data_IF_400298149065
#
_entry.id   IF_400298149065
#
_cell.length_a   1.000
_cell.length_b   1.000
_cell.length_c   1.000
_cell.angle_alpha   90.00
_cell.angle_beta   90.00
_cell.angle_gamma   90.00
#
_symmetry.space_group_name_H-M   'P 1'
#
loop_
_entity.id
_entity.type
_entity.pdbx_description
1 polymer ?
#
# COMPACT_ATOMS: atom_id res chain seq x y z
N UNK A 1 13.02 3.89 18.99
CA UNK A 1 12.83 2.35 18.03
C UNK A 1 11.28 3.48 16.63
N UNK A 2 10.66 3.90 17.11
CA UNK A 2 9.72 4.34 16.01
C UNK A 2 10.35 6.02 15.61
N UNK A 3 11.36 6.47 16.14
CA UNK A 3 11.70 7.87 15.09
C UNK A 3 12.63 7.37 13.57
N UNK A 4 12.95 6.05 14.08
CA UNK A 4 14.13 5.45 12.85
C UNK A 4 13.01 5.07 11.84
N UNK A 5 12.03 4.36 12.42
CA UNK A 5 10.90 4.01 11.07
C UNK A 5 10.15 5.27 10.43
N UNK A 6 10.01 5.86 11.14
CA UNK A 6 9.74 7.28 10.60
C UNK A 6 10.58 8.19 9.47
N UNK A 7 11.53 8.24 10.24
CA UNK A 7 12.82 8.81 9.44
C UNK A 7 12.87 7.73 8.24
N UNK A 8 12.91 6.27 8.06
CA UNK A 8 12.67 5.57 6.83
C UNK A 8 12.28 5.51 5.97
N UNK A 9 11.05 5.43 6.22
CA UNK A 9 9.34 5.76 5.41
C UNK A 9 9.69 7.23 4.93
N UNK A 10 10.14 8.64 5.26
CA UNK A 10 10.33 9.70 4.92
C UNK A 10 11.56 9.65 3.33
N UNK A 11 12.21 8.60 3.75
CA UNK A 11 13.83 8.61 3.21
C UNK A 11 13.10 7.66 1.80
N UNK A 12 12.32 6.39 2.18
CA UNK A 12 11.59 5.13 1.62
C UNK A 12 10.76 6.22 0.03
N UNK A 13 9.92 7.52 0.32
CA UNK A 13 9.25 8.21 -0.30
C UNK A 13 9.83 9.05 -1.15
N UNK A 14 10.95 9.26 -0.57
CA UNK A 14 12.02 10.15 -1.74
C UNK A 14 12.66 9.48 -2.45
N UNK A 15 13.38 8.04 -1.98
CA UNK A 15 14.02 7.96 -2.92
C UNK A 15 13.45 6.45 -3.64
N UNK A 16 12.11 5.57 -3.53
CA UNK A 16 11.58 5.07 -4.39
C UNK A 16 10.41 5.38 -5.21
N UNK A 17 10.62 5.64 -6.09
CA UNK A 17 9.84 6.84 -6.86
C UNK A 17 9.46 6.02 -8.07
N UNK A 18 10.17 4.62 -8.05
CA UNK A 18 9.88 3.57 -9.25
C UNK A 18 10.36 3.62 -10.52
N UNK A 19 10.44 2.93 -11.68
CA UNK A 19 10.46 3.19 -13.15
C UNK A 19 9.81 4.34 -13.72
N UNK A 20 9.77 4.81 -15.00
CA UNK A 20 8.93 5.54 -15.55
C UNK A 20 7.94 4.36 -16.36
N UNK A 21 6.50 4.60 -16.06
CA UNK A 21 5.29 3.79 -16.25
C UNK A 21 4.77 2.52 -15.51
N UNK A 22 6.12 2.31 -14.45
CA UNK A 22 5.74 1.01 -14.15
C UNK A 22 4.63 0.99 -12.89
N UNK A 23 3.86 2.27 -12.61
CA UNK A 23 2.52 2.64 -12.46
C UNK A 23 1.41 2.15 -13.03
N UNK A 24 1.58 2.41 -14.57
CA UNK A 24 0.68 2.29 -15.72
C UNK A 24 0.29 1.05 -16.10
N UNK A 25 1.81 0.18 -15.82
CA UNK A 25 1.79 -1.32 -16.10
C UNK A 25 1.19 -1.93 -14.92
N UNK A 26 1.27 -1.48 -13.44
CA UNK A 26 0.53 -2.24 -12.59
C UNK A 26 -1.05 -2.32 -12.70
N UNK A 27 -1.43 -1.08 -13.18
CA UNK A 27 -2.92 -0.72 -12.79
C UNK A 27 -3.63 -1.41 -14.09
N UNK A 28 -2.62 -1.60 -15.39
CA UNK A 28 -3.18 -2.59 -16.26
C UNK A 28 -3.28 -4.10 -16.01
N UNK A 29 -2.17 -4.37 -15.49
CA UNK A 29 -2.47 -6.08 -14.91
C UNK A 29 -3.64 -5.95 -13.89
N UNK A 30 -3.28 -5.25 -12.92
CA UNK A 30 -4.65 -5.36 -11.76
C UNK A 30 -6.13 -5.49 -12.92
N UNK A 31 -6.23 -4.74 -13.42
CA UNK A 31 -7.32 -4.65 -14.12
C UNK A 31 -7.54 -5.92 -14.98
N UNK A 32 -6.49 -6.41 -15.47
CA UNK A 32 -6.39 -7.70 -16.40
C UNK A 32 -6.85 -9.25 -15.72
N UNK A 33 -6.11 -8.58 -14.10
CA UNK A 33 -6.57 -10.24 -13.35
C UNK A 33 -7.62 -10.36 -12.97
N UNK A 34 -8.47 -9.22 -12.40
CA UNK A 34 -10.03 -8.83 -12.23
C UNK A 34 -10.05 -8.56 -10.30
N UNK A 35 -11.34 -8.20 -10.17
CA UNK A 35 -11.39 -7.70 -8.88
C UNK A 35 -11.60 -8.99 -7.67
N UNK A 36 -10.85 -9.13 -6.74
CA UNK A 36 -9.91 -8.70 -6.35
C UNK A 36 -8.72 -9.08 -5.99
N UNK A 37 -7.35 -7.96 -5.69
CA UNK A 37 -6.33 -7.91 -5.98
C UNK A 37 -5.77 -7.88 -4.80
N UNK A 38 -4.53 -8.55 -4.17
CA UNK A 38 -3.77 -8.30 -3.47
C UNK A 38 -2.11 -7.90 -3.32
N UNK A 39 -2.04 -6.99 -3.01
CA UNK A 39 -0.52 -6.07 -2.82
C UNK A 39 0.49 -6.63 -1.64
N UNK A 40 1.71 -7.34 -2.02
CA UNK A 40 2.28 -7.79 -1.06
C UNK A 40 3.06 -6.74 -0.93
N UNK A 41 3.83 -5.78 0.67
CA UNK A 41 4.73 -4.68 0.52
C UNK A 41 4.14 -3.50 0.18
N UNK A 42 3.15 -2.87 0.28
CA UNK A 42 2.60 -2.02 -0.29
C UNK A 42 2.94 -0.64 0.02
N UNK A 43 3.88 -0.43 1.06
CA UNK A 43 4.66 0.66 1.40
C UNK A 43 3.80 1.77 1.58
N UNK A 44 3.73 2.83 1.03
CA UNK A 44 3.52 4.26 1.23
C UNK A 44 2.22 4.35 0.18
N UNK A 45 1.88 3.17 -0.61
CA UNK A 45 0.80 2.83 -1.43
C UNK A 45 0.94 3.23 -2.95
N UNK A 46 1.98 3.65 -3.68
CA UNK A 46 2.61 3.87 -4.67
C UNK A 46 1.63 3.40 -5.89
N UNK A 47 1.50 1.94 -5.52
CA UNK A 47 0.91 1.05 -6.78
C UNK A 47 -0.55 0.92 -6.12
N UNK A 48 -1.03 0.60 -4.71
CA UNK A 48 -2.10 0.66 -4.13
C UNK A 48 -2.81 1.20 -4.52
N UNK A 49 -3.05 2.61 -4.53
CA UNK A 49 -3.67 3.71 -4.48
C UNK A 49 -4.16 3.92 -6.25
N UNK A 50 -3.90 3.92 -6.89
CA UNK A 50 -3.75 4.84 -8.59
C UNK A 50 -4.58 2.80 -9.10
N UNK A 51 -4.43 1.64 -8.51
CA UNK A 51 -5.11 0.57 -8.77
C UNK A 51 -6.19 0.37 -8.12
N UNK A 52 -6.53 0.96 -6.75
CA UNK A 52 -8.09 1.05 -6.43
C UNK A 52 -8.41 2.62 -6.86
N UNK A 53 -8.19 3.62 -7.54
CA UNK A 53 -8.77 4.73 -8.34
C UNK A 53 -9.09 3.92 -9.47
N UNK A 54 -8.33 3.22 -9.95
CA UNK A 54 -9.34 2.84 -11.36
C UNK A 54 -10.63 1.60 -11.19
N UNK A 55 -10.76 1.70 -9.55
CA UNK A 55 -12.04 0.70 -9.90
C UNK A 55 -11.75 -0.89 -9.66
N UNK A 56 -10.52 -1.22 -8.96
CA UNK A 56 -10.62 -2.28 -8.85
C UNK A 56 -10.41 -2.71 -7.52
N UNK A 57 -10.87 -3.52 -7.24
CA UNK A 57 -10.94 -3.94 -5.85
C UNK A 57 -9.62 -4.34 -4.95
N UNK A 58 -8.83 -4.01 -4.55
CA UNK A 58 -7.62 -4.15 -3.97
C UNK A 58 -7.31 -4.03 -2.46
N UNK A 59 -6.11 -5.08 -2.00
CA UNK A 59 -5.73 -4.86 -0.57
C UNK A 59 -4.35 -5.17 0.09
N UNK A 60 -3.57 -3.86 0.20
CA UNK A 60 -2.45 -4.39 0.44
C UNK A 60 -1.99 -4.46 1.38
N UNK A 61 -1.10 -5.22 1.64
CA UNK A 61 -0.38 -5.34 2.80
C UNK A 61 0.98 -5.37 3.21
N UNK A 62 1.29 -4.37 4.14
CA UNK A 62 2.69 -4.11 4.94
C UNK A 62 2.86 -4.14 6.57
N UNK A 63 4.39 -4.15 6.41
CA UNK A 63 5.01 -4.37 8.04
C UNK A 63 5.00 -2.79 8.73
N UNK A 64 5.19 -1.97 8.14
CA UNK A 64 5.72 -0.43 8.62
C UNK A 64 4.20 0.30 8.96
N UNK A 65 4.10 0.65 9.94
CA UNK A 65 3.04 1.29 10.83
C UNK A 65 2.66 2.59 9.83
N UNK A 66 4.22 3.37 9.94
CA UNK A 66 4.25 5.23 9.81
C UNK A 66 3.97 5.22 8.19
N UNK A 67 4.52 4.13 7.03
CA UNK A 67 4.08 4.22 5.41
C UNK A 67 2.76 3.56 5.80
N UNK A 68 1.85 3.04 6.15
CA UNK A 68 0.39 2.69 6.30
C UNK A 68 -0.43 4.25 6.92
N UNK A 69 0.15 4.67 7.51
CA UNK A 69 -0.30 5.81 8.38
C UNK A 69 -0.78 6.84 7.32
N UNK A 70 0.44 6.56 6.17
CA UNK A 70 0.36 7.87 4.96
C UNK A 70 -0.52 7.69 4.61
N UNK A 71 -0.92 6.59 4.01
CA UNK A 71 -2.16 5.92 2.98
C UNK A 71 -3.62 6.18 3.84
N UNK A 72 -3.77 5.95 5.16
CA UNK A 72 -5.05 6.70 5.55
C UNK A 72 -4.57 7.64 5.38
N UNK A 73 -3.98 8.90 6.02
CA UNK A 73 -3.76 10.33 6.07
C UNK A 73 -4.45 11.03 5.12
N UNK A 74 -3.42 10.61 3.73
CA UNK A 74 -4.18 11.07 2.48
C UNK A 74 -4.83 10.53 1.27
N UNK A 75 -5.42 9.16 1.46
CA UNK A 75 -6.33 8.74 0.78
C UNK A 75 -7.68 7.99 1.33
N UNK A 76 -7.61 8.06 3.31
CA UNK A 76 -9.38 8.48 3.51
C UNK A 76 -10.30 7.56 3.54
N UNK A 77 -10.24 6.60 2.35
CA UNK A 77 -11.16 5.66 2.03
C UNK A 77 -10.93 4.28 2.07
N UNK A 78 -9.53 3.65 2.31
CA UNK A 78 -9.13 2.76 2.74
C UNK A 78 -9.48 1.89 4.35
N UNK A 79 -9.92 1.31 4.56
CA UNK A 79 -10.46 0.61 5.46
C UNK A 79 -9.12 -0.03 6.19
N UNK A 80 -9.22 -0.15 7.36
CA UNK A 80 -7.81 -0.67 7.94
C UNK A 80 -8.15 -1.88 9.18
N UNK A 81 -7.58 -3.17 8.88
CA UNK A 81 -7.66 -3.96 9.93
C UNK A 81 -6.21 -4.67 10.53
N UNK A 82 -5.79 -4.89 11.73
CA UNK A 82 -5.28 -4.72 11.92
C UNK A 82 -5.48 -6.95 11.69
N UNK A 83 -4.58 -7.80 11.43
CA UNK A 83 -4.40 -9.15 11.31
C UNK A 83 -3.26 -9.31 12.28
N UNK A 84 -3.12 -10.71 13.04
CA UNK A 84 -2.54 -11.46 13.76
C UNK A 84 -2.06 -12.70 13.31
N UNK A 85 -1.11 -13.25 12.64
CA UNK A 85 -1.13 -14.64 12.66
C UNK A 85 0.88 -14.86 13.60
N UNK A 86 0.53 -15.92 14.23
CA UNK A 86 1.59 -16.50 14.54
C UNK A 86 2.28 -15.92 15.93
N UNK A 87 1.64 -14.42 16.28
CA UNK A 87 1.98 -13.43 16.97
C UNK A 87 3.15 -11.69 16.64
N UNK A 88 3.00 -12.05 15.23
CA UNK A 88 3.05 -11.19 13.92
C UNK A 88 2.58 -10.23 13.81
N UNK A 89 1.99 -8.95 13.50
CA UNK A 89 1.35 -7.52 13.24
C UNK A 89 1.61 -7.61 11.58
N UNK A 90 0.26 -8.02 11.21
CA UNK A 90 0.53 -7.00 9.83
C UNK A 90 -0.94 -6.21 9.42
N UNK A 91 -0.40 -5.23 8.50
CA UNK A 91 -1.64 -4.38 8.48
C UNK A 91 -2.07 -4.12 7.17
N UNK A 92 -3.31 -4.00 7.27
CA UNK A 92 -4.40 -4.50 5.76
C UNK A 92 -4.59 -3.11 5.73
N UNK A 93 -4.58 -2.74 4.29
CA UNK A 93 -5.53 -1.37 3.87
C UNK A 93 -6.01 -2.15 2.72
N UNK A 94 -7.82 -1.69 2.58
CA UNK A 94 -8.97 -2.36 1.62
C UNK A 94 -9.68 -1.50 1.27
N UNK A 95 -9.47 -1.05 -0.20
CA UNK A 95 -11.31 -0.13 -1.07
C UNK A 95 -11.57 -1.19 -1.52
N UNK A 96 -12.93 -1.10 -1.88
CA UNK A 96 -13.65 -1.99 -2.65
C UNK A 96 -14.61 -1.67 -3.08
#
# INVERSE_FOLDING_TARGET
>A
MSDYAQAYAALYEYRATGLDGDVQFYVEEAQRAGSPVLELGCGTGRILIPVAQAGVAITGLGLSVPMLDIIEALYGDFRRGLFRYGGEQIWVARKT
#
